data_IF_432377882330
#
_entry.id   IF_432377882330
#
_cell.length_a   1.000
_cell.length_b   1.000
_cell.length_c   1.000
_cell.angle_alpha   90.00
_cell.angle_beta   90.00
_cell.angle_gamma   90.00
#
_symmetry.space_group_name_H-M   'P 1'
#
loop_
_entity.id
_entity.type
_entity.pdbx_description
1 polymer ?
#
# COMPACT_ATOMS: atom_id res chain seq x y z
N UNK A 1 -23.31 36.21 -7.00
CA UNK A 1 -21.84 35.97 -6.26
C UNK A 1 -22.34 34.94 -5.18
N UNK A 2 -22.20 33.60 -5.70
CA UNK A 2 -22.10 32.45 -4.94
C UNK A 2 -21.29 32.40 -4.13
N UNK A 3 -21.49 32.19 -2.95
CA UNK A 3 -20.59 32.37 -1.55
C UNK A 3 -19.96 30.88 -2.07
N UNK A 4 -19.09 30.43 -2.63
CA UNK A 4 -18.33 28.60 -2.39
C UNK A 4 -18.38 28.18 -1.03
N UNK A 5 -19.10 27.63 -0.40
CA UNK A 5 -19.36 26.91 0.46
C UNK A 5 -17.70 26.01 0.74
N UNK A 6 -16.55 26.85 1.50
CA UNK A 6 -14.93 26.21 2.17
C UNK A 6 -16.15 24.74 2.92
N UNK A 7 -15.98 23.58 2.28
CA UNK A 7 -15.99 22.25 3.39
C UNK A 7 -14.69 22.10 4.34
N UNK A 8 -15.02 22.69 5.13
CA UNK A 8 -13.72 22.02 6.25
C UNK A 8 -13.46 20.58 6.06
N UNK A 9 -13.04 20.09 4.94
CA UNK A 9 -13.01 18.87 5.07
C UNK A 9 -11.72 18.38 6.04
N UNK A 10 -12.70 17.25 7.01
CA UNK A 10 -11.68 16.84 8.31
C UNK A 10 -10.75 16.35 7.81
N UNK A 11 -8.69 16.50 8.24
CA UNK A 11 -8.17 15.49 7.35
C UNK A 11 -7.38 14.97 8.54
N UNK A 12 -6.58 13.50 8.29
CA UNK A 12 -6.19 12.23 9.24
C UNK A 12 -4.50 13.04 9.19
N UNK A 13 -3.82 13.37 10.04
CA UNK A 13 -2.47 13.24 9.89
C UNK A 13 -1.46 12.29 9.08
N UNK A 14 -2.49 11.23 8.66
CA UNK A 14 -1.35 10.28 8.10
C UNK A 14 -1.57 10.82 6.11
N UNK A 15 -2.22 11.19 6.09
CA UNK A 15 -3.25 11.79 4.60
C UNK A 15 -2.03 12.65 3.74
N UNK A 16 -1.40 13.20 5.01
CA UNK A 16 0.04 14.21 4.52
C UNK A 16 1.36 13.26 4.49
N UNK A 17 1.48 12.04 4.56
CA UNK A 17 2.35 11.18 4.39
C UNK A 17 2.36 11.13 2.57
N UNK A 18 3.29 11.23 2.14
CA UNK A 18 3.61 10.99 0.37
C UNK A 18 3.51 9.64 0.44
N UNK A 19 4.00 8.87 0.86
CA UNK A 19 4.27 7.10 1.72
C UNK A 19 2.45 6.74 1.66
N UNK A 20 1.66 6.97 2.16
CA UNK A 20 0.92 6.44 2.44
C UNK A 20 -0.12 6.98 1.39
N UNK A 21 -0.07 7.96 0.35
CA UNK A 21 -1.10 8.28 -1.16
C UNK A 21 -0.54 7.09 -2.32
N UNK A 22 1.20 7.01 -2.21
CA UNK A 22 1.60 6.34 -2.84
C UNK A 22 1.14 4.96 -2.46
N UNK A 23 1.24 4.44 -1.60
CA UNK A 23 0.14 2.96 -1.04
C UNK A 23 -1.08 3.16 -1.12
N UNK A 24 -1.87 4.00 -1.41
CA UNK A 24 -3.33 4.02 -1.66
C UNK A 24 -3.68 3.49 -3.11
N UNK A 25 -2.54 4.48 -3.79
CA UNK A 25 -2.73 4.60 -5.43
C UNK A 25 -2.21 2.83 -5.81
N UNK A 26 -1.46 2.64 -5.03
CA UNK A 26 -0.85 0.93 -5.17
C UNK A 26 -2.08 0.11 -5.04
N UNK A 27 -2.76 0.49 -3.90
CA UNK A 27 -3.85 -0.80 -3.33
C UNK A 27 -4.74 -0.56 -4.35
N UNK A 28 -4.99 0.71 -4.90
CA UNK A 28 -6.19 0.36 -5.52
C UNK A 28 -6.08 -0.31 -7.30
N UNK A 29 -4.96 0.21 -7.84
CA UNK A 29 -4.33 -0.98 -8.67
C UNK A 29 -4.35 -1.82 -8.74
N UNK A 30 -4.07 -2.72 -7.54
CA UNK A 30 -3.76 -4.03 -7.47
C UNK A 30 -5.43 -4.55 -7.04
N UNK A 31 -6.46 -3.84 -6.74
CA UNK A 31 -7.85 -4.38 -6.78
C UNK A 31 -7.85 -4.21 -8.32
N UNK A 32 -8.33 -3.24 -9.05
CA UNK A 32 -8.18 -3.23 -10.35
C UNK A 32 -7.68 -4.37 -11.40
N UNK A 33 -6.56 -5.07 -10.86
CA UNK A 33 -5.87 -5.98 -11.34
C UNK A 33 -7.30 -6.88 -11.37
N UNK A 34 -7.96 -7.23 -10.07
CA UNK A 34 -8.66 -8.44 -9.45
C UNK A 34 -9.80 -8.19 -10.42
N UNK A 35 -10.56 -6.75 -10.31
CA UNK A 35 -11.58 -6.24 -10.71
C UNK A 35 -11.78 -6.95 -12.32
N UNK A 36 -10.75 -7.05 -13.50
CA UNK A 36 -10.06 -7.26 -14.86
C UNK A 36 -10.26 -8.34 -14.82
N UNK A 37 -10.14 -8.96 -13.59
CA UNK A 37 -9.32 -10.94 -14.03
C UNK A 37 -10.82 -11.60 -14.85
N UNK A 38 -10.00 -12.14 -16.13
CA UNK A 38 -10.99 -13.19 -17.22
C UNK A 38 -10.55 -14.73 -16.42
N UNK A 39 -10.68 -15.68 -15.62
CA UNK A 39 -10.80 -16.34 -15.50
C UNK A 39 -11.93 -17.28 -14.74
N UNK A 40 -11.94 -18.56 -15.64
CA UNK A 40 -12.69 -19.27 -15.15
C UNK A 40 -13.05 -19.82 -13.55
N UNK A 41 -11.41 -20.09 -13.09
CA UNK A 41 -10.67 -20.48 -12.00
C UNK A 41 -11.05 -19.17 -10.57
N UNK A 42 -12.15 -20.04 -9.45
CA UNK A 42 -12.98 -19.66 -8.38
C UNK A 42 -11.81 -19.17 -6.64
N UNK A 43 -10.41 -19.06 -7.49
CA UNK A 43 -9.68 -18.84 -6.37
C UNK A 43 -9.25 -17.51 -5.62
N UNK A 44 -10.86 -17.59 -5.12
CA UNK A 44 -11.49 -16.51 -4.04
C UNK A 44 -10.30 -16.18 -2.75
N UNK A 45 -9.92 -17.40 -2.20
CA UNK A 45 -8.75 -17.06 -1.29
C UNK A 45 -7.41 -16.27 -1.39
N UNK A 46 -7.43 -16.55 -3.02
CA UNK A 46 -5.68 -15.71 -3.34
C UNK A 46 -5.99 -14.39 -3.75
N UNK A 47 -7.21 -14.26 -4.14
CA UNK A 47 -7.67 -12.88 -4.76
C UNK A 47 -7.95 -12.06 -3.37
N UNK A 48 -8.35 -12.42 -2.46
CA UNK A 48 -9.09 -12.01 -1.49
C UNK A 48 -7.21 -11.82 -0.56
N UNK A 49 -6.24 -12.68 -0.37
CA UNK A 49 -5.03 -12.22 0.09
C UNK A 49 -4.67 -11.39 -0.63
N UNK A 50 -4.56 -11.65 -2.14
CA UNK A 50 -4.32 -9.75 -2.19
C UNK A 50 -4.53 -8.47 -1.90
N UNK A 51 -5.77 -8.90 -2.19
CA UNK A 51 -6.03 -7.29 -1.85
C UNK A 51 -6.20 -6.89 -0.40
N UNK A 52 -6.22 -7.87 0.91
CA UNK A 52 -6.04 -7.37 2.10
C UNK A 52 -4.47 -7.40 2.30
N UNK A 53 -3.41 -7.99 1.54
CA UNK A 53 -2.12 -7.96 1.94
C UNK A 53 -1.43 -6.13 1.11
N UNK A 54 -2.68 -6.46 -0.30
CA UNK A 54 -2.33 -4.66 -0.65
C UNK A 54 -2.71 -3.33 0.22
N UNK A 55 -4.06 -3.30 0.75
CA UNK A 55 -4.46 -2.71 1.67
C UNK A 55 -4.07 -2.49 2.62
N UNK A 56 -3.23 -3.46 3.56
CA UNK A 56 -2.56 -3.59 4.61
C UNK A 56 -1.15 -2.72 4.83
N UNK A 57 -0.82 -2.39 3.46
CA UNK A 57 0.60 -1.17 3.45
C UNK A 57 -0.04 0.24 3.82
N UNK A 58 -1.39 0.46 3.37
CA UNK A 58 -1.70 1.44 3.69
C UNK A 58 -1.91 1.93 4.96
N UNK A 59 -2.70 1.06 5.24
CA UNK A 59 -3.48 0.58 7.14
C UNK A 59 -2.48 0.56 7.87
N UNK A 60 -1.27 0.10 8.01
CA UNK A 60 -0.10 -0.29 8.74
C UNK A 60 0.81 1.24 8.57
N UNK A 61 0.32 1.96 7.33
CA UNK A 61 1.17 3.23 7.81
C UNK A 61 0.47 4.47 8.58
N UNK A 62 -1.06 4.26 7.99
CA UNK A 62 -2.12 5.13 8.88
C UNK A 62 -2.23 4.89 10.41
N UNK A 63 -2.11 3.27 10.80
CA UNK A 63 -2.23 2.96 12.43
C UNK A 63 -1.02 3.47 13.30
N UNK A 64 0.08 3.30 12.52
CA UNK A 64 1.67 3.36 13.03
C UNK A 64 1.44 5.14 13.07
N UNK A 65 1.25 5.70 12.05
CA UNK A 65 1.00 7.14 12.18
C UNK A 65 0.35 7.66 13.39
N UNK A 66 -1.27 6.93 13.90
CA UNK A 66 -1.98 7.18 15.23
C UNK A 66 -1.17 6.81 16.32
N UNK A 67 -0.36 6.00 16.46
CA UNK A 67 1.01 5.47 17.62
C UNK A 67 1.36 6.93 18.43
N UNK A 68 1.29 6.59 19.91
CA UNK A 68 1.99 7.80 20.30
C UNK A 68 3.42 7.13 20.22
N UNK A 69 4.30 6.47 20.20
CA UNK A 69 5.75 6.18 20.22
C UNK A 69 6.46 6.16 18.70
N UNK A 70 7.44 7.11 18.46
CA UNK A 70 8.24 6.57 17.39
C UNK A 70 8.51 5.14 17.19
N UNK A 71 8.85 4.17 17.98
CA UNK A 71 9.17 2.86 18.16
C UNK A 71 7.92 2.12 17.58
N UNK A 72 6.83 2.37 18.25
CA UNK A 72 5.68 1.96 17.52
C UNK A 72 5.66 2.27 16.08
N UNK A 73 5.60 3.51 15.77
CA UNK A 73 5.45 3.61 14.71
C UNK A 73 6.53 2.88 13.49
N UNK A 74 7.61 3.15 13.66
CA UNK A 74 8.84 1.76 13.33
C UNK A 74 8.07 0.82 12.87
N UNK A 75 7.71 -0.10 14.16
CA UNK A 75 7.04 -1.45 13.78
C UNK A 75 5.97 -1.18 12.86
N UNK A 76 5.06 -0.31 13.20
CA UNK A 76 3.78 -0.47 11.98
C UNK A 76 4.46 -0.56 10.58
N UNK A 77 5.63 0.19 10.43
CA UNK A 77 6.56 0.51 9.01
C UNK A 77 6.87 -0.28 9.15
N UNK A 78 7.14 -1.47 9.30
CA UNK A 78 7.97 -2.87 10.00
C UNK A 78 6.87 -3.71 8.86
N UNK A 79 5.75 -3.94 9.07
CA UNK A 79 4.44 -4.58 8.81
C UNK A 79 4.15 -4.22 7.37
N UNK A 80 3.77 -3.14 7.48
CA UNK A 80 3.30 -2.45 5.87
C UNK A 80 4.20 -3.23 5.00
N UNK A 81 5.85 -2.75 5.32
CA UNK A 81 6.71 -3.05 4.30
C UNK A 81 6.61 -5.15 4.65
N UNK A 82 6.39 -5.64 5.34
CA UNK A 82 5.77 -6.97 5.45
C UNK A 82 4.85 -7.03 3.92
N UNK A 83 3.83 -6.42 4.34
CA UNK A 83 2.62 -6.82 3.71
C UNK A 83 2.83 -6.27 2.17
N UNK A 84 3.67 -5.54 1.85
CA UNK A 84 4.20 -5.12 0.24
C UNK A 84 5.19 -6.37 -0.48
N UNK A 85 5.90 -7.17 0.63
CA UNK A 85 6.71 -8.32 0.05
C UNK A 85 5.54 -8.95 -0.49
N UNK A 86 4.96 -9.18 0.88
CA UNK A 86 3.37 -10.65 0.29
C UNK A 86 2.58 -10.04 -0.81
N UNK A 87 2.09 -9.07 -1.18
CA UNK A 87 1.45 -8.53 -2.40
C UNK A 87 2.32 -8.97 -3.21
N UNK A 88 3.62 -8.54 -3.59
CA UNK A 88 4.66 -9.13 -5.00
C UNK A 88 4.83 -10.52 -5.27
N UNK A 89 5.19 -10.93 -3.87
CA UNK A 89 4.79 -12.40 -4.11
C UNK A 89 3.82 -12.94 -4.75
N UNK A 90 2.38 -12.97 -4.17
CA UNK A 90 1.06 -12.90 -4.80
C UNK A 90 1.04 -12.63 -6.45
N UNK A 91 1.40 -11.05 -6.60
CA UNK A 91 1.29 -10.75 -8.31
C UNK A 91 2.00 -11.66 -8.97
N UNK A 92 3.05 -12.14 -8.65
CA UNK A 92 4.07 -13.08 -9.09
C UNK A 92 3.10 -14.37 -9.29
N UNK A 93 2.89 -14.88 -8.60
CA UNK A 93 2.16 -16.07 -8.83
C UNK A 93 0.66 -16.24 -9.74
N UNK A 94 0.10 -14.64 -9.64
CA UNK A 94 -0.89 -14.25 -10.53
C UNK A 94 -0.11 -14.30 -12.12
N UNK A 95 0.93 -13.41 -12.42
CA UNK A 95 1.65 -13.74 -13.77
C UNK A 95 1.92 -15.50 -13.93
N UNK A 96 2.13 -16.06 -13.16
CA UNK A 96 2.53 -17.20 -13.52
C UNK A 96 1.40 -18.07 -14.02
N UNK A 97 -0.17 -17.82 -13.05
CA UNK A 97 -0.97 -18.20 -13.45
C UNK A 97 -1.81 -17.82 -14.97
N UNK A 98 -0.60 -16.62 -15.55
CA UNK A 98 -0.99 -16.03 -16.62
C UNK A 98 -2.84 -15.14 -16.82
N UNK A 99 -2.75 -14.76 -15.03
CA UNK A 99 -3.81 -13.70 -14.77
C UNK A 99 -3.47 -12.36 -15.12
N UNK A 100 -2.42 -12.23 -15.06
CA UNK A 100 -2.01 -10.52 -15.35
C UNK A 100 -0.49 -10.81 -16.35
N UNK A 101 -0.19 -9.97 -17.11
CA UNK A 101 0.90 -9.56 -18.11
C UNK A 101 2.34 -9.55 -17.23
N UNK A 102 2.92 -9.26 -18.22
CA UNK A 102 4.63 -9.31 -17.33
C UNK A 102 4.64 -7.23 -17.51
N UNK A 103 4.18 -7.25 -18.07
CA UNK A 103 3.95 -5.29 -18.61
C UNK A 103 3.28 -4.83 -16.75
N UNK A 104 2.39 -5.83 -16.47
CA UNK A 104 1.52 -5.44 -15.84
C UNK A 104 1.92 -5.47 -14.35
N UNK A 105 3.06 -7.00 -14.37
CA UNK A 105 3.26 -6.93 -13.39
C UNK A 105 4.75 -5.78 -12.88
N UNK A 106 5.60 -5.41 -14.20
CA UNK A 106 6.75 -4.59 -14.07
C UNK A 106 6.20 -4.06 -13.33
N UNK A 107 5.02 -3.09 -13.78
CA UNK A 107 4.68 -1.50 -13.74
C UNK A 107 4.12 -1.55 -11.90
N UNK A 108 3.57 -2.93 -11.27
CA UNK A 108 3.13 -2.80 -9.76
C UNK A 108 4.49 -3.31 -9.33
N UNK A 109 5.54 -3.90 -9.99
CA UNK A 109 7.26 -4.16 -8.85
C UNK A 109 7.71 -2.47 -8.81
N UNK A 110 7.34 -2.06 -10.01
CA UNK A 110 7.94 -0.70 -10.08
C UNK A 110 7.00 0.25 -8.70
N UNK A 111 6.19 0.22 -8.89
CA UNK A 111 5.36 1.29 -7.82
C UNK A 111 5.52 0.68 -6.29
N UNK A 112 5.68 -0.49 -6.05
CA UNK A 112 6.06 -1.25 -5.15
C UNK A 112 7.75 -0.95 -4.45
N UNK A 113 8.33 -1.25 -5.44
CA UNK A 113 9.55 -0.63 -5.15
C UNK A 113 9.74 0.49 -4.44
N UNK A 114 9.09 1.20 -5.60
CA UNK A 114 9.37 3.08 -4.63
C UNK A 114 8.67 3.06 -3.28
N UNK A 115 7.26 2.80 -3.02
CA UNK A 115 6.63 2.50 -1.66
C UNK A 115 7.42 1.83 -0.14
N UNK A 116 8.16 0.91 -0.64
CA UNK A 116 9.33 -0.21 -0.21
C UNK A 116 10.58 1.12 0.06
N UNK A 117 11.63 1.90 -1.03
CA UNK A 117 11.98 3.08 -0.43
C UNK A 117 11.92 3.70 0.23
N UNK A 118 10.55 4.58 0.08
CA UNK A 118 9.99 5.82 0.75
C UNK A 118 9.72 5.51 2.34
N UNK A 119 9.02 3.88 2.99
CA UNK A 119 9.06 3.21 4.15
C UNK A 119 10.48 2.99 4.63
N UNK A 120 11.59 2.83 4.05
CA UNK A 120 12.94 2.41 4.33
C UNK A 120 13.49 4.20 5.20
N UNK A 121 13.02 4.86 4.17
CA UNK A 121 13.67 6.61 4.46
C UNK A 121 13.10 6.69 5.21
N UNK A 122 12.02 7.11 5.69
CA UNK A 122 10.62 7.09 6.71
C UNK A 122 10.94 6.80 7.60
N UNK A 123 11.29 5.10 8.21
CA UNK A 123 12.21 4.39 9.46
C UNK A 123 13.49 5.03 9.63
N UNK A 124 14.43 5.29 8.74
CA UNK A 124 15.67 6.21 9.03
C UNK A 124 15.25 6.94 9.45
N UNK A 125 14.40 7.94 9.01
CA UNK A 125 14.35 9.66 9.10
C UNK A 125 13.83 9.29 10.66
N UNK A 126 12.56 8.47 11.42
CA UNK A 126 12.20 8.80 12.34
C UNK A 126 13.66 8.17 13.37
N UNK A 127 14.15 6.97 13.19
CA UNK A 127 15.43 6.76 13.90
C UNK A 127 16.45 7.98 14.27
N UNK A 128 16.60 8.90 13.26
CA UNK A 128 17.87 9.50 13.64
C UNK A 128 16.91 10.49 14.27
N UNK A 129 15.58 11.08 14.53
CA UNK A 129 15.24 12.15 15.06
C UNK A 129 15.05 11.54 16.81
N UNK A 130 15.32 9.83 16.79
CA UNK A 130 15.29 9.42 18.52
C UNK A 130 16.64 9.62 19.19
N UNK A 131 18.18 9.75 18.41
CA UNK A 131 19.36 10.14 18.41
C UNK A 131 19.36 11.36 18.82
#
# INVERSE_FOLDING_TARGET
MSKELKTNTVKFSFEDLEVWQKAMEFADKVIGVVDTLNTNRKHYRLIEQLESSATSILMNIAEGKGRYSKKEFIQFLYIARGSLYETIALLIIFRKKNWIDEVQLDELKGSGSEIGRMISSLINSIKNSMS
#
